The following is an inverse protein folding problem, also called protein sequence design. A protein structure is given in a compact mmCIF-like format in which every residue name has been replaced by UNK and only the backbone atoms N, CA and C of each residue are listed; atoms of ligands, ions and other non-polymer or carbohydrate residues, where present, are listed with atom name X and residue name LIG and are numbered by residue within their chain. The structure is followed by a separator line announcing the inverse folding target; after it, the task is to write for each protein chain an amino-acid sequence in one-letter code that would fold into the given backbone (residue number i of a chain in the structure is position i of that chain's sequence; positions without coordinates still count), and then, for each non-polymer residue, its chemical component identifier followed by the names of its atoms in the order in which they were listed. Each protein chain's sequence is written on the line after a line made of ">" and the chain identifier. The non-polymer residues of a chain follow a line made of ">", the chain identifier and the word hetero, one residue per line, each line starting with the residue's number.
data_IF_659582383508
#
_entry.id   IF_659582383508
#
_cell.length_a   1.000
_cell.length_b   1.000
_cell.length_c   1.000
_cell.angle_alpha   90.00
_cell.angle_beta   90.00
_cell.angle_gamma   90.00
#
_symmetry.space_group_name_H-M   'P 1'
#
loop_
_entity.id
_entity.type
_entity.pdbx_description
1 polymer ?
#
# COMPACT_ATOMS: atom_id res chain seq x y z
N UNK A 1 -12.60 -13.66 -13.60
CA UNK A 1 -11.97 -14.30 -14.59
C UNK A 1 -11.70 -13.92 -15.01
N UNK A 2 -12.26 -13.38 -16.12
CA UNK A 2 -11.85 -12.51 -17.22
C UNK A 2 -10.97 -11.51 -17.09
N UNK A 3 -10.81 -10.65 -16.49
CA UNK A 3 -9.48 -9.68 -16.24
C UNK A 3 -8.36 -10.84 -16.25
N UNK A 4 -8.29 -12.08 -15.79
CA UNK A 4 -7.50 -12.97 -15.03
C UNK A 4 -6.81 -13.75 -16.46
N UNK A 5 -7.98 -13.95 -17.61
CA UNK A 5 -7.59 -14.67 -18.96
C UNK A 5 -7.12 -13.52 -20.02
N UNK A 6 -7.22 -12.05 -19.83
CA UNK A 6 -7.14 -10.96 -20.82
C UNK A 6 -5.16 -10.43 -19.83
N UNK A 7 -5.01 -10.11 -19.03
CA UNK A 7 -4.29 -9.59 -18.14
C UNK A 7 -3.13 -10.32 -17.13
N UNK A 8 -3.30 -11.75 -17.11
CA UNK A 8 -2.89 -12.89 -16.04
C UNK A 8 -3.18 -12.42 -14.61
N UNK A 9 -2.76 -13.10 -14.06
CA UNK A 9 -3.03 -13.78 -12.63
C UNK A 9 -2.90 -12.42 -11.76
N UNK A 10 -1.41 -11.86 -11.81
CA UNK A 10 -1.01 -10.94 -10.90
C UNK A 10 -1.95 -9.42 -10.97
N UNK A 11 -2.71 -9.26 -12.20
CA UNK A 11 -3.56 -7.72 -12.18
C UNK A 11 -5.22 -8.45 -11.87
N UNK A 12 -5.44 -9.80 -11.97
CA UNK A 12 -6.77 -10.19 -11.68
C UNK A 12 -6.77 -10.46 -9.90
N UNK A 13 -5.36 -10.72 -9.41
CA UNK A 13 -5.25 -10.41 -8.07
C UNK A 13 -5.32 -9.21 -7.19
N UNK A 14 -4.84 -8.16 -7.95
CA UNK A 14 -4.70 -6.77 -7.85
C UNK A 14 -6.32 -6.33 -7.31
N UNK A 15 -7.14 -6.63 -8.87
CA UNK A 15 -8.47 -6.31 -8.67
C UNK A 15 -8.91 -6.77 -8.12
N UNK A 16 -9.05 -8.17 -7.69
CA UNK A 16 -9.35 -8.84 -6.92
C UNK A 16 -9.19 -8.32 -5.33
N UNK A 17 -8.33 -8.13 -4.91
CA UNK A 17 -7.88 -7.80 -3.46
C UNK A 17 -8.65 -6.04 -3.54
N UNK A 18 -8.51 -4.80 -4.17
CA UNK A 18 -9.07 -4.10 -4.48
C UNK A 18 -10.92 -4.35 -4.26
N UNK A 19 -11.44 -5.05 -4.97
CA UNK A 19 -12.72 -5.28 -4.62
C UNK A 19 -13.46 -5.25 -3.46
N UNK A 20 -12.29 -6.88 -3.37
CA UNK A 20 -12.72 -7.63 -1.68
C UNK A 20 -12.44 -6.48 -0.44
N UNK A 21 -11.61 -5.58 -0.70
CA UNK A 21 -11.30 -4.59 0.64
C UNK A 21 -12.01 -3.24 0.31
N UNK A 22 -12.66 -3.63 -0.79
CA UNK A 22 -13.69 -2.23 -1.06
C UNK A 22 -15.03 -2.52 0.11
N UNK A 23 -15.23 -3.98 -0.21
CA UNK A 23 -16.59 -4.46 0.68
C UNK A 23 -15.99 -4.71 1.89
N UNK A 24 -15.04 -4.80 2.17
CA UNK A 24 -14.57 -5.29 3.23
C UNK A 24 -14.24 -4.38 4.86
N UNK A 25 -13.98 -3.18 4.08
CA UNK A 25 -14.39 -1.61 4.93
C UNK A 25 -15.74 -0.95 4.80
N UNK A 26 -16.79 -1.51 3.95
CA UNK A 26 -18.24 -1.39 4.16
C UNK A 26 -18.75 -1.06 5.39
N UNK A 27 -18.65 -2.38 6.33
CA UNK A 27 -18.57 -2.41 7.79
C UNK A 27 -18.51 -1.41 8.73
N UNK A 28 -17.00 -0.52 8.45
CA UNK A 28 -16.44 0.16 9.17
C UNK A 28 -17.32 1.65 8.53
N UNK A 29 -17.27 1.77 7.29
CA UNK A 29 -17.98 3.27 7.03
C UNK A 29 -19.54 3.49 7.38
N UNK A 30 -20.16 1.94 7.99
CA UNK A 30 -21.09 2.58 8.06
C UNK A 30 -21.52 2.36 9.31
N UNK A 31 -20.60 2.03 10.34
CA UNK A 31 -20.53 2.13 11.52
C UNK A 31 -20.44 3.73 12.18
N UNK A 32 -18.79 4.02 11.53
CA UNK A 32 -18.47 5.23 11.54
C UNK A 32 -19.53 6.37 11.44
N UNK A 33 -20.44 6.13 10.74
CA UNK A 33 -21.63 7.09 9.92
C UNK A 33 -22.01 7.61 11.45
N UNK A 34 -23.04 7.03 12.21
CA UNK A 34 -24.03 7.38 13.30
C UNK A 34 -22.42 7.73 14.24
N UNK A 35 -21.62 7.51 14.69
CA UNK A 35 -20.61 7.60 15.39
C UNK A 35 -20.38 9.22 15.14
N UNK A 36 -19.95 9.44 14.11
CA UNK A 36 -20.26 11.19 13.55
C UNK A 36 -20.99 11.94 13.56
N UNK A 37 -22.08 11.56 12.92
CA UNK A 37 -23.59 12.61 13.12
C UNK A 37 -23.58 12.67 14.13
N UNK A 38 -24.07 11.50 15.16
CA UNK A 38 -24.36 11.96 16.86
C UNK A 38 -23.79 12.28 17.38
N UNK A 39 -22.17 12.56 16.96
CA UNK A 39 -21.24 13.15 17.83
C UNK A 39 -21.14 12.48 19.00
N UNK A 40 -21.39 10.95 18.86
CA UNK A 40 -20.53 10.12 19.89
C UNK A 40 -19.66 10.12 20.51
N UNK A 41 -18.97 11.23 21.16
CA UNK A 41 -17.74 11.65 21.55
C UNK A 41 -17.83 11.01 23.00
N UNK A 42 -18.83 9.81 23.94
CA UNK A 42 -18.79 9.51 24.91
C UNK A 42 -17.68 8.18 25.20
N UNK A 43 -16.59 8.16 26.14
CA UNK A 43 -15.52 7.31 26.23
C UNK A 43 -16.00 6.07 25.55
N UNK A 44 -17.04 5.21 26.18
CA UNK A 44 -17.35 4.16 25.86
C UNK A 44 -17.59 3.77 24.57
N UNK A 45 -17.60 4.69 23.70
CA UNK A 45 -18.46 4.38 22.04
C UNK A 45 -17.03 4.67 21.49
N UNK A 46 -16.25 5.31 21.86
CA UNK A 46 -14.78 5.59 21.33
C UNK A 46 -13.87 4.14 21.11
N UNK A 47 -14.07 3.36 22.83
CA UNK A 47 -13.34 1.79 22.86
C UNK A 47 -14.61 0.99 22.26
N UNK A 48 -15.73 1.23 22.12
CA UNK A 48 -16.08 0.27 21.06
C UNK A 48 -15.64 0.45 19.63
N UNK A 49 -15.84 1.62 19.29
CA UNK A 49 -15.23 1.66 17.83
C UNK A 49 -13.48 1.17 17.10
N UNK A 50 -13.14 1.43 18.15
CA UNK A 50 -11.42 1.06 18.04
C UNK A 50 -11.12 -0.20 18.05
N UNK A 51 -12.26 -1.03 19.04
CA UNK A 51 -12.27 -2.23 19.27
C UNK A 51 -12.41 -3.11 17.62
N UNK A 52 -13.79 -2.69 17.31
CA UNK A 52 -14.68 -3.19 16.28
C UNK A 52 -13.61 -3.23 15.03
N UNK A 53 -13.13 -1.57 14.76
CA UNK A 53 -12.00 -1.81 13.61
C UNK A 53 -10.65 -2.65 13.98
N UNK A 54 -10.10 -2.61 14.89
CA UNK A 54 -8.97 -3.70 15.29
C UNK A 54 -9.10 -4.98 15.21
N UNK A 55 -10.41 -5.49 15.76
CA UNK A 55 -10.41 -7.02 15.40
C UNK A 55 -10.84 -7.47 14.00
N UNK A 56 -11.96 -5.89 13.77
CA UNK A 56 -12.56 -6.35 11.95
C UNK A 56 -11.20 -6.10 10.95
N UNK A 57 -9.95 -5.45 11.48
CA UNK A 57 -8.48 -5.07 10.43
C UNK A 57 -8.30 -6.50 10.44
N UNK A 58 -8.35 -7.16 11.10
CA UNK A 58 -7.80 -8.46 11.37
C UNK A 58 -8.16 -9.74 10.87
N UNK A 59 -9.71 -9.83 11.44
CA UNK A 59 -10.77 -10.46 10.25
C UNK A 59 -10.16 -10.27 8.71
N UNK A 60 -10.47 -9.01 8.31
CA UNK A 60 -10.34 -8.99 6.85
C UNK A 60 -9.23 -9.20 6.52
N UNK A 61 -7.83 -9.37 6.86
CA UNK A 61 -6.61 -10.01 6.26
C UNK A 61 -6.68 -10.95 6.34
N UNK A 62 -7.27 -11.92 7.33
CA UNK A 62 -7.12 -13.54 7.11
C UNK A 62 -8.09 -13.53 5.92
N UNK A 63 -9.07 -13.22 6.49
CA UNK A 63 -10.74 -13.95 5.22
C UNK A 63 -9.87 -13.47 3.58
N UNK A 64 -8.86 -12.38 3.43
CA UNK A 64 -8.29 -11.99 2.41
C UNK A 64 -7.55 -13.40 2.03
N UNK A 65 -6.64 -13.92 2.87
CA UNK A 65 -5.72 -15.21 2.48
C UNK A 65 -6.45 -16.38 1.82
N UNK A 66 -7.51 -17.04 2.72
CA UNK A 66 -8.65 -17.42 2.43
C UNK A 66 -8.96 -17.33 1.01
N UNK A 67 -9.40 -16.10 1.05
CA UNK A 67 -9.96 -15.42 -0.91
C UNK A 67 -8.92 -16.27 -1.65
N UNK A 68 -8.08 -15.39 -1.63
CA UNK A 68 -6.71 -15.54 -2.70
C UNK A 68 -5.96 -16.89 -2.20
N UNK A 69 -6.55 -18.05 -1.60
CA UNK A 69 -6.13 -18.77 -1.68
C UNK A 69 -7.19 -20.02 -2.75
N UNK A 70 -8.14 -19.66 -2.60
CA UNK A 70 -9.59 -20.46 -3.26
C UNK A 70 -9.30 -19.77 -4.96
N UNK A 71 -9.19 -19.13 -5.12
CA UNK A 71 -8.85 -18.18 -6.52
C UNK A 71 -7.55 -18.31 -7.36
N UNK A 72 -6.02 -18.57 -6.25
CA UNK A 72 -5.05 -18.97 -6.84
C UNK A 72 -5.37 -20.60 -7.32
N UNK A 73 -6.17 -21.38 -6.77
CA UNK A 73 -6.42 -22.60 -6.54
C UNK A 73 -7.10 -23.27 -7.55
N UNK A 74 -8.07 -21.78 -7.74
CA UNK A 74 -9.06 -22.37 -9.38
C UNK A 74 -8.44 -22.04 -10.44
N UNK A 75 -7.32 -21.01 -10.32
CA UNK A 75 -6.40 -20.46 -11.54
C UNK A 75 -5.27 -21.47 -11.76
N UNK A 76 -5.04 -22.15 -10.60
CA UNK A 76 -3.69 -23.29 -10.98
C UNK A 76 -2.71 -23.08 -10.69
N UNK A 77 -2.36 -21.43 -10.27
CA UNK A 77 -0.73 -20.84 -9.77
C UNK A 77 -0.62 -21.16 -8.47
N UNK A 78 -1.35 -21.76 -8.34
CA UNK A 78 -1.24 -21.89 -6.19
C UNK A 78 -0.48 -23.14 -6.62
N UNK A 79 -0.86 -24.58 -7.24
CA UNK A 79 0.05 -25.66 -7.50
C UNK A 79 0.73 -25.24 -8.50
N UNK A 80 1.50 -24.14 -9.44
CA UNK A 80 2.45 -24.16 -9.73
C UNK A 80 3.34 -24.06 -8.59
N UNK A 81 4.18 -25.28 -9.09
CA UNK A 81 5.50 -25.27 -8.19
C UNK A 81 6.42 -24.05 -8.75
N UNK A 82 7.07 -22.77 -7.68
CA UNK A 82 7.25 -21.66 -8.56
C UNK A 82 8.32 -22.46 -9.59
N UNK A 83 8.04 -21.84 -10.76
CA UNK A 83 9.00 -21.87 -11.75
C UNK A 83 10.31 -22.02 -11.32
N UNK A 84 11.31 -22.79 -11.52
CA UNK A 84 12.73 -22.64 -11.17
C UNK A 84 12.66 -21.20 -12.17
N UNK A 85 12.99 -20.17 -11.34
CA UNK A 85 13.04 -18.58 -11.69
C UNK A 85 14.30 -18.64 -12.10
N UNK A 86 13.96 -18.15 -13.95
CA UNK A 86 15.43 -17.70 -14.24
C UNK A 86 16.18 -16.50 -13.74
N UNK A 87 17.10 -16.58 -13.53
CA UNK A 87 17.74 -15.22 -12.81
C UNK A 87 17.79 -14.02 -13.28
N UNK A 88 17.64 -13.13 -12.93
CA UNK A 88 16.39 -11.69 -13.62
C UNK A 88 18.25 -11.05 -14.43
N UNK A 89 17.41 -10.27 -15.42
CA UNK A 89 18.44 -10.22 -16.70
C UNK A 89 19.94 -9.37 -16.24
N UNK A 90 19.30 -8.38 -14.98
CA UNK A 90 20.73 -7.82 -14.80
C UNK A 90 21.16 -9.01 -13.55
N UNK A 91 21.43 -9.62 -13.48
CA UNK A 91 21.98 -10.57 -11.75
C UNK A 91 23.32 -10.91 -12.93
N UNK A 92 24.45 -11.01 -11.88
CA UNK A 92 25.64 -11.07 -12.28
C UNK A 92 26.63 -11.93 -11.52
N UNK A 93 27.24 -12.72 -11.88
CA UNK A 93 28.24 -13.50 -10.78
C UNK A 93 29.44 -14.50 -11.58
N UNK A 94 29.96 -15.29 -10.74
CA UNK A 94 30.88 -16.10 -10.88
C UNK A 94 30.02 -17.40 -11.64
N UNK A 95 30.47 -18.22 -13.35
CA UNK A 95 29.89 -18.72 -13.91
C UNK A 95 30.01 -20.00 -12.55
N UNK A 96 28.82 -21.11 -12.77
CA UNK A 96 29.14 -21.76 -11.96
C UNK A 96 27.86 -22.74 -11.93
N UNK A 97 27.94 -24.08 -11.76
CA UNK A 97 26.68 -24.84 -11.45
C UNK A 97 25.79 -24.78 -10.60
N UNK A 98 24.56 -24.50 -10.83
CA UNK A 98 23.36 -24.70 -9.73
C UNK A 98 23.05 -26.08 -8.98
N UNK A 99 23.47 -26.07 -7.82
CA UNK A 99 23.20 -27.14 -6.95
C UNK A 99 21.83 -27.38 -7.17
N UNK A 100 21.07 -27.02 -7.83
CA UNK A 100 19.47 -27.40 -7.48
C UNK A 100 18.60 -27.65 -9.21
N UNK A 101 19.53 -27.06 -9.92
CA UNK A 101 18.95 -27.67 -11.37
C UNK A 101 19.93 -28.12 -12.38
N UNK A 102 20.88 -28.33 -11.71
CA UNK A 102 22.38 -29.23 -12.30
C UNK A 102 22.59 -28.13 -13.47
N UNK A 103 22.21 -26.70 -13.96
CA UNK A 103 22.19 -26.20 -15.09
C UNK A 103 23.73 -24.82 -14.33
N UNK A 104 24.61 -24.76 -15.64
CA UNK A 104 25.53 -23.70 -15.52
C UNK A 104 24.82 -22.60 -15.56
N UNK A 105 24.80 -21.61 -14.71
CA UNK A 105 24.25 -20.08 -14.46
C UNK A 105 25.29 -19.33 -13.61
N UNK A 106 25.00 -17.90 -13.70
CA UNK A 106 25.55 -17.27 -12.66
C UNK A 106 25.51 -17.43 -10.97
N UNK A 107 26.53 -17.25 -10.80
CA UNK A 107 26.51 -17.57 -9.23
C UNK A 107 27.08 -16.49 -8.28
N UNK A 108 26.41 -16.39 -7.15
CA UNK A 108 26.86 -14.77 -6.61
C UNK A 108 26.80 -15.68 -5.12
N UNK A 109 27.81 -14.91 -4.20
CA UNK A 109 27.85 -15.63 -2.55
C UNK A 109 26.73 -14.47 -1.81
N UNK A 110 25.81 -15.62 -1.17
CA UNK A 110 24.93 -14.95 -0.39
C UNK A 110 25.42 -14.16 1.12
N UNK A 111 27.00 -14.69 1.58
CA UNK A 111 27.56 -13.54 2.55
C UNK A 111 27.99 -12.00 1.80
N UNK A 112 27.74 -12.12 0.60
CA UNK A 112 28.77 -10.59 -0.09
C UNK A 112 27.31 -9.65 -0.03
N UNK A 113 26.02 -10.64 -0.32
CA UNK A 113 24.69 -9.85 -1.15
C UNK A 113 24.08 -9.42 0.52
N UNK A 114 23.86 -10.00 1.82
CA UNK A 114 23.85 -9.70 2.54
C UNK A 114 24.52 -8.68 3.53
N UNK A 115 25.93 -8.60 3.38
CA UNK A 115 26.68 -7.45 3.85
C UNK A 115 26.32 -6.56 2.57
N UNK A 116 26.17 -6.26 1.67
CA UNK A 116 25.51 -4.81 0.55
C UNK A 116 24.21 -4.15 1.10
N UNK A 117 23.20 -5.67 2.09
CA UNK A 117 22.10 -4.84 2.37
C UNK A 117 22.20 -4.51 3.43
N UNK A 118 22.85 -5.22 4.66
CA UNK A 118 23.21 -4.64 6.33
C UNK A 118 23.95 -3.53 6.54
N UNK A 119 25.47 -3.32 5.67
CA UNK A 119 26.09 -2.50 5.95
C UNK A 119 26.10 -1.14 4.80
N UNK A 120 25.30 -1.33 3.76
CA UNK A 120 24.90 0.10 3.02
C UNK A 120 23.58 0.46 2.85
N UNK A 121 22.79 -1.02 2.61
CA UNK A 121 21.39 -0.20 2.15
C UNK A 121 20.08 -0.08 3.35
N UNK A 122 20.72 -0.76 4.21
CA UNK A 122 19.77 -0.13 5.77
C UNK A 122 20.14 1.06 6.20
N UNK A 123 21.89 1.31 6.48
CA UNK A 123 22.07 2.47 6.87
C UNK A 123 21.45 3.42 6.11
N UNK A 124 21.28 3.68 4.61
CA UNK A 124 21.32 4.72 3.90
C UNK A 124 19.64 4.92 3.75
N UNK A 125 18.93 3.95 3.87
CA UNK A 125 17.42 3.84 4.33
C UNK A 125 17.28 4.68 5.70
N UNK A 126 17.78 4.11 6.72
CA UNK A 126 17.67 4.93 7.97
C UNK A 126 18.42 6.48 8.01
N UNK A 127 19.10 6.82 7.34
CA UNK A 127 19.62 8.11 6.70
C UNK A 127 18.60 8.89 6.16
N UNK A 128 17.93 8.16 5.08
CA UNK A 128 16.76 9.39 4.33
C UNK A 128 15.64 9.36 5.40
N UNK A 129 15.49 8.09 5.91
CA UNK A 129 14.13 8.40 7.53
C UNK A 129 13.88 9.30 7.86
N UNK A 130 15.73 9.52 8.80
CA UNK A 130 16.03 10.42 9.70
C UNK A 130 16.01 12.11 8.83
N UNK A 131 16.19 11.90 7.29
CA UNK A 131 16.41 13.69 6.74
C UNK A 131 14.96 13.46 6.45
N UNK A 132 14.09 12.79 6.59
CA UNK A 132 12.40 13.05 6.33
C UNK A 132 12.15 13.65 7.76
N UNK A 133 12.34 13.26 8.61
CA UNK A 133 11.55 13.49 9.98
C UNK A 133 12.18 14.83 10.27
N UNK A 134 13.72 15.35 9.40
CA UNK A 134 14.29 16.91 9.54
C UNK A 134 13.26 17.67 8.59
N UNK A 135 13.12 17.23 6.99
CA UNK A 135 11.99 18.15 6.60
C UNK A 135 10.62 18.44 7.30
N UNK A 136 10.32 17.27 7.67
CA UNK A 136 8.85 17.76 8.87
C UNK A 136 9.18 18.48 9.53
N UNK A 137 10.25 18.65 10.20
CA UNK A 137 10.66 19.86 11.46
C UNK A 137 10.42 21.24 10.94
N UNK A 138 11.55 21.15 9.71
CA UNK A 138 11.20 22.65 8.95
C UNK A 138 10.37 23.07 8.87
N UNK A 139 8.89 22.00 7.83
CA UNK A 139 7.89 22.42 8.34
C UNK A 139 7.18 23.36 9.49
N UNK A 140 6.97 22.64 10.42
CA UNK A 140 6.20 22.37 11.50
C UNK A 140 6.67 24.18 12.07
N UNK A 141 8.44 24.11 11.79
CA UNK A 141 8.87 26.04 12.05
C UNK A 141 8.22 26.37 11.62
N UNK A 142 7.92 26.20 10.08
CA UNK A 142 7.41 27.39 9.05
C UNK A 142 5.94 27.54 9.32
N UNK A 143 5.10 26.65 9.35
CA UNK A 143 3.63 26.73 10.04
C UNK A 143 3.71 27.49 10.91
N UNK A 144 4.52 27.72 11.90
CA UNK A 144 4.64 28.26 13.21
C UNK A 144 4.76 29.99 12.71
N UNK A 145 5.85 29.97 12.02
CA UNK A 145 5.88 31.37 11.43
C UNK A 145 4.64 31.81 11.00
N UNK A 146 4.04 30.81 9.91
CA UNK A 146 2.99 31.71 9.11
C UNK A 146 2.29 31.84 9.99
N UNK A 147 1.69 31.38 11.16
CA UNK A 147 1.07 31.43 11.98
C UNK A 147 1.43 33.20 12.74
N UNK A 148 2.35 32.82 13.21
CA UNK A 148 2.46 34.47 13.90
C UNK A 148 2.97 35.64 12.76
N UNK A 149 2.90 35.36 11.98
CA UNK A 149 2.85 36.44 10.68
C UNK A 149 1.16 37.20 10.54
N UNK A 150 0.43 35.72 10.81
CA UNK A 150 -0.84 36.11 10.46
C UNK A 150 -1.61 36.77 11.47
N UNK A 151 -1.34 36.40 13.20
CA UNK A 151 -1.75 37.44 14.21
C UNK A 151 -0.94 38.79 14.38
N UNK A 152 0.27 39.18 13.68
CA UNK A 152 0.72 40.45 13.40
C UNK A 152 0.12 41.21 12.60
N UNK A 153 -0.36 40.68 11.50
CA UNK A 153 -0.65 41.42 10.14
C UNK A 153 -2.18 41.89 9.43
N UNK A 154 -2.91 40.93 10.75
CA UNK A 154 -4.53 40.74 10.54
C UNK A 154 -5.03 41.03 8.88
N UNK A 155 -4.30 40.62 8.14
CA UNK A 155 -4.48 41.15 6.39
C UNK A 155 -4.99 40.07 5.79
N UNK A 156 -6.05 40.16 4.77
CA UNK A 156 -6.34 39.02 3.94
C UNK A 156 -5.45 38.56 3.08
N UNK A 157 -4.26 38.89 3.01
CA UNK A 157 -2.96 38.16 2.20
C UNK A 157 -2.30 37.72 3.59
N UNK A 158 -2.42 37.83 4.72
CA UNK A 158 -1.81 37.10 5.95
C UNK A 158 -2.65 35.99 6.25
N UNK A 159 -3.86 35.73 5.64
CA UNK A 159 -4.64 34.74 5.75
C UNK A 159 -4.33 34.06 4.54
N UNK A 160 -3.82 34.26 3.57
CA UNK A 160 -3.32 33.38 2.34
C UNK A 160 -2.21 32.67 2.96
N UNK A 161 -0.99 33.48 3.18
CA UNK A 161 -0.08 32.57 3.76
C UNK A 161 -0.05 31.41 4.87
N UNK A 162 -1.14 31.29 5.29
CA UNK A 162 -1.07 30.06 5.76
C UNK A 162 -1.49 28.97 5.45
N UNK A 163 -1.67 28.83 3.78
CA UNK A 163 -1.74 27.73 3.13
C UNK A 163 0.08 27.81 2.96
N UNK A 164 0.48 28.39 2.29
CA UNK A 164 1.50 28.30 1.84
C UNK A 164 2.44 27.16 1.87
N UNK A 165 3.07 27.46 3.63
CA UNK A 165 3.87 26.00 4.01
C UNK A 165 3.40 24.98 3.81
N UNK A 166 2.18 23.99 3.87
CA UNK A 166 1.00 23.07 3.55
C UNK A 166 1.60 23.01 2.11
N UNK A 167 1.52 24.10 0.71
CA UNK A 167 1.65 23.38 -0.23
C UNK A 167 3.08 23.29 -0.65
N UNK A 168 3.89 24.20 -0.05
CA UNK A 168 5.57 23.88 -0.12
C UNK A 168 5.81 22.58 0.32
N UNK A 169 5.61 22.28 1.69
CA UNK A 169 5.86 20.50 1.91
C UNK A 169 5.05 19.08 1.62
N UNK A 170 3.90 19.54 0.58
CA UNK A 170 3.31 18.65 -0.18
C UNK A 170 3.91 18.36 -1.79
N UNK A 171 4.62 19.42 -1.90
CA UNK A 171 5.41 19.53 -3.19
C UNK A 171 7.22 18.71 -2.87
N UNK A 172 7.42 19.42 -2.17
CA UNK A 172 8.65 18.47 -1.36
C UNK A 172 8.66 16.67 -1.12
N UNK A 173 7.54 16.80 -0.66
CA UNK A 173 7.28 15.31 0.07
C UNK A 173 7.15 14.40 -1.59
N UNK A 174 6.34 14.92 -3.07
CA UNK A 174 6.34 14.39 -3.74
C UNK A 174 7.73 14.21 -4.48
N UNK A 175 8.64 15.81 -4.45
CA UNK A 175 9.63 15.31 -4.74
C UNK A 175 10.58 14.02 -3.99
N UNK A 176 10.57 14.21 -2.87
CA UNK A 176 11.30 13.45 -2.14
C UNK A 176 11.02 11.78 -2.30
N UNK A 177 10.07 11.77 -2.43
CA UNK A 177 9.16 10.51 -3.33
C UNK A 177 9.86 9.49 -4.31
N UNK A 178 9.87 11.00 -5.01
CA UNK A 178 10.59 10.38 -6.08
C UNK A 178 11.86 10.11 -6.62
N UNK A 179 12.84 11.00 -5.81
CA UNK A 179 14.17 10.56 -5.77
C UNK A 179 14.81 9.68 -4.78
N UNK A 180 13.92 9.10 -3.39
CA UNK A 180 14.31 8.16 -2.97
C UNK A 180 13.59 6.71 -3.55
N UNK A 181 12.91 7.07 -4.52
CA UNK A 181 12.42 5.66 -5.65
C UNK A 181 13.71 5.24 -6.23
N UNK A 182 14.19 6.40 -7.32
CA UNK A 182 15.05 5.92 -7.97
C UNK A 182 15.88 5.61 -6.91
N UNK A 183 16.48 6.10 -6.17
CA UNK A 183 17.64 5.44 -5.32
C UNK A 183 17.30 4.52 -4.80
N UNK A 184 16.17 3.88 -4.58
CA UNK A 184 15.84 2.91 -3.67
C UNK A 184 16.11 1.84 -4.95
N UNK A 185 15.78 1.55 -6.09
CA UNK A 185 15.76 1.23 -7.44
C UNK A 185 17.09 1.15 -7.95
N UNK A 186 17.73 1.90 -7.30
CA UNK A 186 19.36 1.64 -7.62
C UNK A 186 19.96 0.86 -6.85
N UNK A 187 19.89 0.98 -6.18
CA UNK A 187 20.58 0.38 -4.28
C UNK A 187 19.96 -1.41 -4.68
N UNK A 188 18.99 -1.22 -4.61
CA UNK A 188 18.01 -2.59 -4.99
C UNK A 188 18.79 -3.65 -6.01
N UNK A 189 18.72 -3.06 -7.09
CA UNK A 189 19.92 -3.50 -8.54
C UNK A 189 20.93 -3.45 -7.53
N UNK A 190 22.29 -2.57 -6.82
CA UNK A 190 23.18 -3.21 -6.75
C UNK A 190 23.22 -3.95 -5.49
N UNK A 191 22.33 -4.62 -4.67
CA UNK A 191 22.34 -5.90 -3.81
C UNK A 191 22.80 -7.03 -4.85
N UNK A 192 22.27 -6.88 -6.21
CA UNK A 192 22.24 -8.11 -7.08
C UNK A 192 21.44 -9.60 -6.48
N UNK A 193 20.23 -9.27 -6.79
CA UNK A 193 19.51 -10.28 -6.36
C UNK A 193 19.46 -11.28 -7.52
N UNK A 194 18.92 -12.50 -7.12
CA UNK A 194 18.98 -13.76 -7.86
C UNK A 194 17.96 -13.57 -8.41
N UNK A 195 16.73 -13.46 -8.14
CA UNK A 195 15.30 -13.47 -8.97
C UNK A 195 14.61 -12.65 -8.40
N UNK A 196 13.56 -12.12 -9.68
CA UNK A 196 12.80 -11.02 -9.76
C UNK A 196 11.49 -11.04 -8.59
N UNK A 197 11.28 -11.74 -7.95
CA UNK A 197 10.41 -11.33 -7.13
C UNK A 197 11.13 -11.23 -5.52
N UNK A 198 12.64 -11.53 -5.45
CA UNK A 198 13.64 -11.00 -4.33
C UNK A 198 13.42 -9.60 -4.50
N UNK A 199 14.39 -9.36 -5.70
CA UNK A 199 14.49 -7.94 -5.79
C UNK A 199 12.83 -7.12 -5.67
N UNK A 200 12.07 -7.46 -5.88
CA UNK A 200 11.09 -6.31 -6.08
C UNK A 200 10.34 -6.47 -4.41
N UNK A 201 10.52 -7.63 -3.44
CA UNK A 201 10.16 -7.34 -2.25
C UNK A 201 11.43 -6.85 -1.47
N UNK A 202 12.38 -6.77 -1.75
CA UNK A 202 13.60 -5.52 -0.98
C UNK A 202 13.08 -4.01 -1.56
N UNK A 203 12.69 -4.00 -3.08
CA UNK A 203 12.28 -2.75 -3.52
C UNK A 203 11.10 -1.97 -2.81
N UNK A 204 10.21 -2.86 -2.64
CA UNK A 204 8.88 -2.62 -2.00
C UNK A 204 9.19 -2.35 -0.47
N UNK A 205 9.71 -2.95 0.16
CA UNK A 205 9.79 -2.93 1.55
C UNK A 205 10.75 -1.25 1.40
N UNK A 206 11.63 -1.34 1.09
CA UNK A 206 12.15 -0.15 1.08
C UNK A 206 11.24 1.61 0.63
N UNK A 207 10.79 1.32 -0.10
CA UNK A 207 10.11 2.48 -0.69
C UNK A 207 8.74 2.10 0.59
N UNK A 208 8.44 1.19 0.83
CA UNK A 208 7.00 1.03 1.86
C UNK A 208 7.05 2.13 2.61
N UNK A 209 8.32 1.71 3.57
CA UNK A 209 8.90 2.18 5.08
C UNK A 209 9.24 3.83 4.91
N UNK A 210 9.32 4.66 3.58
CA UNK A 210 9.81 5.54 3.62
C UNK A 210 8.48 6.53 3.37
N UNK A 211 8.20 5.48 2.35
CA UNK A 211 6.57 6.34 1.99
C UNK A 211 5.63 6.46 3.60
N UNK A 212 5.60 5.31 4.11
CA UNK A 212 4.96 5.28 5.17
C UNK A 212 5.19 6.19 6.43
N UNK A 213 6.37 6.59 6.74
CA UNK A 213 7.06 7.42 6.78
C UNK A 213 6.45 9.20 6.91
N UNK A 214 6.71 9.48 5.54
CA UNK A 214 6.29 10.43 4.90
C UNK A 214 4.83 10.59 4.67
N UNK A 215 4.27 9.61 4.60
CA UNK A 215 2.87 10.04 4.74
C UNK A 215 2.24 10.32 6.32
N UNK A 216 2.76 9.27 7.27
CA UNK A 216 2.13 9.59 8.73
C UNK A 216 2.93 10.17 9.84
N UNK A 217 4.21 10.44 9.73
CA UNK A 217 5.00 11.40 10.61
C UNK A 217 4.35 12.77 10.85
N UNK A 218 4.14 13.68 10.43
CA UNK A 218 3.20 14.87 10.90
C UNK A 218 2.02 14.44 11.05
N UNK A 219 1.33 13.57 10.96
CA UNK A 219 0.00 13.15 11.47
C UNK A 219 -0.09 12.23 12.82
N UNK A 220 1.21 11.70 13.10
CA UNK A 220 2.05 10.86 14.14
C UNK A 220 2.29 12.39 15.70
N UNK A 221 3.14 13.33 14.64
CA UNK A 221 3.83 14.75 15.55
C UNK A 221 2.34 15.20 16.21
N UNK A 222 1.48 15.66 15.25
CA UNK A 222 0.50 16.49 15.49
C UNK A 222 -0.65 15.41 16.60
N UNK A 223 -0.45 14.26 16.60
CA UNK A 223 -1.17 13.40 17.50
C UNK A 223 -0.56 13.38 18.92
N UNK A 224 0.41 13.02 18.75
CA UNK A 224 1.27 12.52 19.91
C UNK A 224 2.17 13.45 20.78
N UNK A 225 2.30 14.92 20.11
CA UNK A 225 3.76 15.68 20.22
C UNK A 225 2.69 16.90 20.98
N UNK A 226 2.16 17.40 19.39
CA UNK A 226 1.14 18.93 19.46
C UNK A 226 -0.05 18.29 20.72
N UNK A 227 -0.80 17.47 20.86
CA UNK A 227 -1.92 16.75 20.90
C UNK A 227 -3.15 17.72 20.36
N UNK A 228 -2.99 17.83 19.19
CA UNK A 228 -4.28 18.63 18.99
C UNK A 228 -5.25 17.73 17.84
N UNK A 229 -6.38 17.59 19.01
CA UNK A 229 -6.82 16.08 17.74
C UNK A 229 -7.68 17.31 16.76
N UNK A 230 -8.50 18.29 17.00
CA UNK A 230 -8.59 19.00 15.80
C UNK A 230 -8.08 18.98 14.97
N UNK A 231 -6.47 19.94 14.98
CA UNK A 231 -5.85 19.74 13.74
C UNK A 231 -5.80 18.59 13.02
N UNK A 232 -5.20 17.35 13.87
CA UNK A 232 -5.15 16.12 13.57
C UNK A 232 -6.49 15.48 12.66
N UNK A 233 -7.88 15.98 13.13
CA UNK A 233 -9.19 15.40 12.48
C UNK A 233 -9.03 16.51 10.87
N UNK A 234 -8.30 17.45 10.84
CA UNK A 234 -8.63 18.21 9.68
C UNK A 234 -7.31 18.16 8.63
N UNK A 235 -6.45 17.67 9.23
CA UNK A 235 -5.18 17.52 8.71
C UNK A 235 -5.39 15.91 7.76
N UNK A 236 -5.94 15.23 8.59
CA UNK A 236 -6.35 13.78 7.99
C UNK A 236 -7.64 14.03 6.87
N UNK A 237 -8.55 14.59 7.06
CA UNK A 237 -9.69 14.82 6.19
C UNK A 237 -9.01 15.59 5.15
N UNK A 238 -8.31 16.67 5.35
CA UNK A 238 -7.57 17.15 3.95
C UNK A 238 -6.72 16.40 2.93
N UNK A 239 -5.78 15.58 3.88
CA UNK A 239 -4.79 14.77 3.31
C UNK A 239 -5.62 13.73 2.20
N UNK A 240 -5.94 13.07 2.95
CA UNK A 240 -7.45 12.50 2.79
C UNK A 240 -8.38 12.12 1.56
N UNK A 241 -8.46 13.32 1.27
CA UNK A 241 -9.57 13.91 0.18
C UNK A 241 -8.77 14.45 -1.06
N UNK A 242 -7.85 15.42 -0.95
CA UNK A 242 -6.69 16.11 -1.39
C UNK A 242 -5.69 15.01 -2.08
N UNK A 243 -5.30 14.16 -1.43
CA UNK A 243 -4.55 12.88 -2.28
C UNK A 243 -5.24 12.27 -3.21
N UNK A 244 -6.51 11.66 -2.61
CA UNK A 244 -7.13 10.92 -3.54
C UNK A 244 -8.39 11.47 -4.86
N UNK A 245 -8.38 12.96 -4.66
CA UNK A 245 -8.50 13.71 -6.09
C UNK A 245 -7.48 14.06 -6.62
N UNK A 246 -6.17 14.49 -6.11
CA UNK A 246 -4.88 14.56 -7.36
C UNK A 246 -4.49 13.25 -7.55
N UNK A 247 -4.12 11.60 -6.77
CA UNK A 247 -3.95 10.85 -7.42
C UNK A 247 -4.85 10.33 -8.59
N UNK A 248 -6.16 10.19 -8.35
CA UNK A 248 -6.98 9.87 -9.86
C UNK A 248 -6.84 10.57 -11.04
N UNK A 249 -6.19 12.05 -10.60
CA UNK A 249 -6.21 13.13 -11.58
C UNK A 249 -5.31 12.46 -12.64
N UNK A 250 -4.07 12.56 -11.76
CA UNK A 250 -2.50 12.33 -12.23
C UNK A 250 -2.43 10.91 -12.93
N UNK A 251 -2.77 9.87 -11.91
CA UNK A 251 -2.63 8.18 -12.64
C UNK A 251 -3.65 8.16 -13.49
N UNK A 252 -4.73 8.36 -13.77
CA UNK A 252 -5.87 7.52 -14.91
C UNK A 252 -6.53 8.72 -15.59
N UNK A 253 -6.79 10.19 -15.40
CA UNK A 253 -7.55 11.02 -16.21
C UNK A 253 -6.42 11.71 -17.52
N UNK A 254 -5.63 12.67 -16.76
CA UNK A 254 -4.53 12.92 -17.37
C UNK A 254 -3.94 11.69 -18.38
N UNK A 255 -3.33 10.89 -18.35
CA UNK A 255 -2.69 10.14 -19.03
C UNK A 255 -3.96 9.58 -20.29
N UNK A 256 -4.99 9.01 -19.29
CA UNK A 256 -6.20 8.68 -20.42
C UNK A 256 -6.47 10.17 -21.55
N UNK A 257 -6.88 11.19 -20.91
CA UNK A 257 -6.58 11.93 -22.24
C UNK A 257 -5.55 12.52 -22.68
N UNK A 258 -4.11 12.36 -22.63
CA UNK A 258 -3.43 12.86 -23.76
C UNK A 258 -2.94 11.32 -24.24
N UNK A 259 -3.23 10.16 -23.77
CA UNK A 259 -3.58 9.07 -24.73
C UNK A 259 -4.50 9.23 -25.77
N UNK A 260 -5.55 9.37 -25.56
CA UNK A 260 -7.05 9.93 -26.55
C UNK A 260 -6.45 10.54 -27.72
N UNK A 261 -5.77 12.13 -26.91
CA UNK A 261 -5.07 13.21 -27.92
C UNK A 261 -4.01 12.43 -28.89
N UNK A 262 -2.89 11.54 -28.61
CA UNK A 262 -2.54 11.20 -29.17
C UNK A 262 -2.96 9.81 -30.38
N UNK A 263 -3.71 9.08 -29.87
CA UNK A 263 -4.75 8.14 -30.61
C UNK A 263 -5.36 8.74 -31.69
N UNK A 264 -6.29 9.73 -31.27
CA UNK A 264 -6.86 10.69 -32.98
C UNK A 264 -5.70 11.48 -33.22
N UNK A 265 -4.34 12.08 -33.30
CA UNK A 265 -3.60 12.13 -33.81
C UNK A 265 -3.13 11.43 -34.63
N UNK A 266 -2.54 10.27 -34.39
CA UNK A 266 -1.83 9.58 -35.14
C UNK A 266 -2.62 8.81 -36.28
N UNK A 267 -4.39 8.55 -35.73
CA UNK A 267 -5.01 8.20 -36.55
C UNK A 267 -5.32 8.95 -38.16
N UNK A 268 -5.50 10.31 -37.66
CA UNK A 268 -5.77 11.41 -38.78
C UNK A 268 -4.54 11.36 -39.52
N UNK A 269 -3.10 10.89 -39.05
CA UNK A 269 -1.83 10.98 -39.78
C UNK A 269 -1.79 9.10 -40.82
N UNK A 270 -2.08 8.55 -39.90
CA UNK A 270 -2.43 6.93 -40.76
C UNK A 270 -3.24 7.17 -42.17
N UNK A 271 -4.09 8.29 -41.69
CA UNK A 271 -5.52 8.29 -42.88
C UNK A 271 -4.86 9.52 -44.11
N UNK A 272 -4.18 9.95 -43.70
CA UNK A 272 -3.17 10.93 -44.80
C UNK A 272 -2.28 9.67 -45.76
N UNK A 273 -1.67 8.64 -45.14
CA UNK A 273 -0.76 7.85 -46.21
C UNK A 273 -1.72 7.17 -47.35
N UNK A 274 -2.91 7.03 -47.53
CA UNK A 274 -3.68 6.35 -48.52
C UNK A 274 -2.83 5.55 -49.30
N UNK A 275 -2.36 4.11 -48.42
CA UNK A 275 -2.31 3.19 -48.86
C UNK A 275 -3.47 1.85 -48.76
N UNK A 276 -3.30 1.03 -49.97
CA UNK A 276 -4.30 -0.18 -50.43
C UNK A 276 -3.94 -1.26 -49.54
N UNK A 277 -3.18 -1.39 -48.66
CA UNK A 277 -2.93 -2.78 -48.00
C UNK A 277 -3.57 -2.41 -46.30
N UNK A 278 -3.77 -3.72 -46.32
CA UNK A 278 -4.85 -4.06 -44.72
C UNK A 278 -4.07 -3.01 -43.56
N UNK A 279 -3.78 -1.87 -43.09
CA UNK A 279 -3.20 -1.17 -42.52
C UNK A 279 -3.55 -1.59 -40.91
N UNK A 280 -4.64 -1.86 -40.62
CA UNK A 280 -5.54 -1.98 -39.33
C UNK A 280 -3.90 -2.19 -38.07
N UNK A 281 -3.29 -3.93 -38.42
CA UNK A 281 -2.32 -4.64 -37.41
C UNK A 281 -1.36 -3.29 -37.67
N UNK A 282 -1.10 -2.39 -38.80
CA UNK A 282 0.57 -1.55 -38.87
C UNK A 282 0.10 -0.23 -37.63
N UNK A 283 -1.49 0.39 -37.65
CA UNK A 283 -2.18 1.47 -37.10
C UNK A 283 -1.64 0.44 -35.45
N UNK A 284 -2.53 -0.52 -35.25
CA UNK A 284 -1.87 -1.14 -33.92
C UNK A 284 -0.98 -1.22 -33.33
N UNK A 285 -0.04 -1.46 -34.30
CA UNK A 285 1.47 -1.43 -33.51
C UNK A 285 1.84 -0.24 -33.57
N UNK A 286 2.04 0.79 -34.25
CA UNK A 286 2.46 1.66 -34.12
C UNK A 286 2.05 2.91 -32.91
N UNK A 287 0.74 2.69 -32.57
CA UNK A 287 -0.32 3.31 -31.60
C UNK A 287 0.37 2.70 -30.27
N UNK A 288 0.76 1.17 -29.92
CA UNK A 288 0.93 0.41 -28.88
C UNK A 288 2.34 0.84 -29.22
N UNK A 289 3.35 0.62 -29.65
CA UNK A 289 4.55 0.89 -29.81
C UNK A 289 5.06 2.20 -28.76
N UNK A 290 4.36 3.49 -28.88
CA UNK A 290 3.93 4.37 -28.45
C UNK A 290 3.45 4.58 -26.94
N UNK A 291 2.40 3.72 -26.39
CA UNK A 291 1.77 3.83 -25.70
C UNK A 291 2.75 3.62 -24.10
N UNK A 292 2.49 4.28 -23.27
CA UNK A 292 3.33 3.81 -21.76
C UNK A 292 3.64 2.32 -21.02
N UNK A 293 4.84 1.82 -20.56
CA UNK A 293 4.59 0.89 -20.30
C UNK A 293 3.78 0.39 -18.88
N UNK A 294 3.68 -0.22 -18.13
CA UNK A 294 2.85 -0.57 -17.17
C UNK A 294 3.93 -1.51 -16.20
N UNK A 295 4.11 -0.38 -15.06
CA UNK A 295 6.21 -1.29 -14.58
C UNK A 295 5.62 -2.27 -13.24
N UNK A 296 4.42 -2.38 -13.39
CA UNK A 296 3.73 -3.52 -12.09
C UNK A 296 2.76 -2.91 -11.06
N UNK A 297 2.25 -3.57 -10.29
CA UNK A 297 1.17 -3.33 -9.27
C UNK A 297 1.63 -2.75 -8.07
N UNK A 298 2.71 -1.98 -7.99
CA UNK A 298 3.19 -1.71 -6.53
C UNK A 298 2.76 -0.33 -6.37
N UNK A 299 2.78 0.42 -6.97
CA UNK A 299 2.13 1.89 -6.87
C UNK A 299 0.58 1.72 -6.54
N UNK A 300 -0.49 0.62 -7.24
CA UNK A 300 -1.67 0.48 -7.05
C UNK A 300 -2.20 -0.48 -5.64
N UNK A 301 -1.14 -0.96 -5.49
CA UNK A 301 -0.89 -1.64 -4.30
C UNK A 301 -0.61 -0.52 -3.10
N UNK A 302 0.49 0.39 -3.27
CA UNK A 302 0.43 1.06 -2.29
C UNK A 302 -0.07 2.36 -1.58
N UNK A 303 -1.27 2.27 -2.89
CA UNK A 303 -2.68 3.26 -2.85
C UNK A 303 -3.15 2.66 -1.48
N UNK A 304 -3.98 1.47 -1.76
CA UNK A 304 -4.47 0.92 -0.91
C UNK A 304 -3.66 0.94 0.60
N UNK A 305 -2.56 0.39 0.91
CA UNK A 305 -1.77 0.21 1.91
C UNK A 305 -1.98 1.60 2.67
N UNK A 306 -1.53 2.73 1.85
CA UNK A 306 -1.91 4.29 2.06
C UNK A 306 -3.48 4.47 2.84
N UNK A 307 -4.18 4.16 2.11
CA UNK A 307 -5.31 4.14 2.13
C UNK A 307 -5.95 3.45 3.32
N UNK A 308 -5.14 2.26 3.60
CA UNK A 308 -5.75 1.26 5.38
C UNK A 308 -5.19 2.09 6.16
N UNK A 309 -4.27 2.51 6.33
CA UNK A 309 -3.77 3.26 7.15
C UNK A 309 -4.06 4.16 7.68
N UNK A 310 -4.35 5.56 6.91
CA UNK A 310 -5.36 6.28 7.56
C UNK A 310 -6.69 5.82 7.95
N UNK A 311 -7.41 4.86 7.31
CA UNK A 311 -8.78 4.29 8.18
C UNK A 311 -8.29 3.87 9.53
N UNK A 312 -7.23 2.93 9.63
CA UNK A 312 -7.26 1.79 10.56
C UNK A 312 -6.11 3.03 11.95
N UNK A 313 -5.01 3.63 11.60
CA UNK A 313 -4.33 4.22 12.58
C UNK A 313 -5.13 5.62 13.58
N UNK A 314 -5.81 6.01 13.00
CA UNK A 314 -6.68 7.20 13.50
C UNK A 314 -8.07 7.06 13.52
N UNK A 315 -8.55 5.93 13.33
CA UNK A 315 -9.91 5.54 13.34
C UNK A 315 -10.95 6.21 14.58
N UNK A 316 -10.53 6.09 15.80
CA UNK A 316 -10.86 6.64 16.88
C UNK A 316 -10.98 8.20 16.92
N UNK A 317 -9.89 8.85 15.79
CA UNK A 317 -10.23 10.66 15.61
C UNK A 317 -10.84 10.89 14.62
N UNK A 318 -11.18 9.88 13.20
CA UNK A 318 -11.82 9.97 12.30
C UNK A 318 -12.89 9.09 11.82
N UNK A 319 -13.70 8.39 11.98
CA UNK A 319 -14.49 7.67 11.89
C UNK A 319 -15.01 7.80 9.84
N UNK A 320 -15.11 8.83 10.06
CA UNK A 320 -15.14 9.12 8.45
C UNK A 320 -14.06 9.02 7.41
N UNK A 321 -13.27 8.33 7.65
CA UNK A 321 -11.82 8.07 6.50
C UNK A 321 -12.60 6.89 5.78
N UNK A 322 -13.11 5.81 7.01
CA UNK A 322 -13.76 4.58 5.81
C UNK A 322 -14.61 4.90 5.02
N UNK A 323 -15.54 6.37 5.07
CA UNK A 323 -16.40 6.69 4.15
C UNK A 323 -15.69 6.98 2.72
N UNK A 324 -15.25 7.89 2.99
CA UNK A 324 -14.22 8.26 1.92
C UNK A 324 -13.19 7.49 1.22
N UNK A 325 -12.37 6.32 2.07
CA UNK A 325 -11.96 5.35 1.43
C UNK A 325 -12.70 4.15 0.40
N UNK A 326 -13.88 3.86 0.98
CA UNK A 326 -14.72 3.30 0.31
C UNK A 326 -15.61 3.77 -1.27
N UNK A 327 -15.39 4.84 -1.13
CA UNK A 327 -16.60 5.85 -2.09
C UNK A 327 -15.00 6.01 -2.90
N UNK A 328 -13.87 6.44 -2.72
CA UNK A 328 -12.48 6.33 -3.67
C UNK A 328 -12.32 4.88 -4.32
N UNK A 329 -12.62 3.88 -3.97
CA UNK A 329 -12.46 2.32 -4.20
C UNK A 329 -13.05 2.37 -5.57
N UNK A 330 -14.59 2.89 -5.26
CA UNK A 330 -15.34 2.52 -6.32
C UNK A 330 -14.98 2.98 -7.25
N UNK A 331 -14.70 4.81 -7.26
CA UNK A 331 -13.94 5.17 -8.78
C UNK A 331 -12.77 4.89 -9.12
N UNK A 332 -11.66 4.12 -8.27
CA UNK A 332 -10.81 3.53 -8.64
C UNK A 332 -10.64 1.95 -9.26
N UNK A 333 -11.83 0.94 -8.59
CA UNK A 333 -12.11 0.17 -9.47
C UNK A 333 -12.26 0.32 -11.16
N UNK A 334 -13.18 1.26 -11.32
CA UNK A 334 -12.79 1.77 -12.87
C UNK A 334 -11.89 2.53 -13.92
N UNK A 335 -11.66 3.19 -12.63
CA UNK A 335 -9.81 4.33 -12.64
C UNK A 335 -9.04 3.16 -13.65
N UNK A 336 -8.84 2.53 -12.56
CA UNK A 336 -7.23 1.75 -12.99
C UNK A 336 -7.72 0.67 -14.00
N UNK A 337 -9.19 0.18 -14.26
CA UNK A 337 -9.72 -0.63 -15.61
C UNK A 337 -9.10 0.06 -16.11
N UNK A 338 -9.80 1.88 -16.58
CA UNK A 338 -9.69 2.40 -18.01
C UNK A 338 -7.87 2.69 -17.94
N UNK A 339 -7.07 2.91 -16.57
CA UNK A 339 -6.04 2.51 -17.39
C UNK A 339 -5.22 1.63 -17.59
N UNK A 340 -5.39 0.67 -17.61
CA UNK A 340 -5.39 -1.00 -18.06
C UNK A 340 -5.68 -1.12 -19.02
N UNK A 341 -6.79 -0.90 -19.69
CA UNK A 341 -7.40 -0.84 -20.94
C UNK A 341 -7.06 0.25 -21.77
N UNK A 342 -7.08 1.35 -21.79
CA UNK A 342 -6.72 2.75 -22.41
C UNK A 342 -5.30 3.33 -22.56
N UNK A 343 -4.74 3.20 -21.07
CA UNK A 343 -3.77 4.22 -21.28
C UNK A 343 -2.33 3.30 -21.22
N UNK A 344 -2.30 2.07 -20.64
CA UNK A 344 -0.87 1.50 -20.71
C UNK A 344 -1.13 -0.29 -22.21
N UNK A 345 -0.37 -0.17 -22.95
CA UNK A 345 -0.07 -1.20 -23.81
C UNK A 345 0.08 -2.54 -22.20
N UNK A 346 -0.57 -3.76 -23.31
CA UNK A 346 -0.70 -4.72 -22.48
C UNK A 346 0.38 -5.22 -21.99
N UNK A 347 0.09 -5.69 -20.58
CA UNK A 347 1.40 -6.31 -19.69
C UNK A 347 1.72 -7.64 -19.86
N UNK A 348 2.95 -8.24 -19.94
CA UNK A 348 2.79 -9.75 -19.89
C UNK A 348 2.21 -10.26 -18.49
N UNK A 349 1.96 -11.49 -18.88
CA UNK A 349 1.34 -12.06 -17.41
C UNK A 349 1.90 -12.63 -16.64
N UNK A 350 1.97 -12.57 -15.57
CA UNK A 350 3.04 -13.13 -14.36
C UNK A 350 2.13 -13.95 -13.32
N UNK A 351 2.58 -15.53 -13.55
CA UNK A 351 2.08 -16.31 -12.25
C UNK A 351 2.37 -15.90 -11.08
N UNK A 352 1.15 -15.54 -10.65
CA UNK A 352 1.53 -15.35 -8.64
C UNK A 352 0.15 -16.02 -7.74
N UNK A 353 0.49 -16.37 -7.17
CA UNK A 353 -0.12 -17.17 -5.77
C UNK A 353 -1.06 -16.42 -4.65
N UNK A 354 -0.10 -15.39 -4.56
CA UNK A 354 -0.56 -14.37 -3.53
C UNK A 354 0.28 -12.86 -3.70
N UNK A 355 -0.26 -11.94 -2.79
CA UNK A 355 -0.30 -9.99 -3.02
C UNK A 355 1.56 -10.35 -2.41
N UNK A 356 1.82 -10.95 -2.62
CA UNK A 356 3.49 -10.88 -1.53
C UNK A 356 3.49 -10.62 -0.22
N UNK A 357 4.54 -9.75 -0.28
CA UNK A 357 4.93 -8.67 0.93
C UNK A 357 3.83 -7.68 1.55
N UNK A 358 2.91 -7.60 0.33
CA UNK A 358 1.55 -6.56 1.31
C UNK A 358 1.34 -7.05 1.82
N UNK A 359 1.31 -8.42 2.02
CA UNK A 359 0.11 -9.13 3.52
C UNK A 359 1.04 -9.09 4.55
N UNK A 360 2.31 -9.03 4.74
CA UNK A 360 3.12 -8.52 5.96
C UNK A 360 2.71 -6.79 5.96
N UNK A 361 2.63 -6.35 5.20
CA UNK A 361 2.77 -4.90 4.83
C UNK A 361 1.44 -4.17 6.18
N UNK A 362 -0.19 -5.13 5.50
CA UNK A 362 -1.30 -4.87 5.79
C UNK A 362 -1.26 -5.26 7.33
N UNK A 363 -0.74 -7.13 7.71
CA UNK A 363 -0.34 -6.80 8.88
C UNK A 363 0.08 -6.37 9.57
N UNK A 364 1.11 -5.54 9.30
CA UNK A 364 2.08 -4.67 10.30
C UNK A 364 1.41 -3.11 10.72
N UNK A 365 0.76 -2.95 9.60
CA UNK A 365 0.15 -1.76 10.05
C UNK A 365 -1.51 -1.57 10.86
N UNK A 366 -1.55 -3.08 10.45
CA UNK A 366 -3.00 -3.58 11.27
C UNK A 366 -2.82 -4.18 12.65
N UNK A 367 -1.37 -3.84 12.90
CA UNK A 367 -0.45 -4.16 14.62
C UNK A 367 -0.10 -2.98 15.27
N UNK A 368 0.03 -2.02 14.31
CA UNK A 368 0.69 -0.57 14.51
C UNK A 368 -0.89 0.24 15.06
N UNK A 369 -1.80 0.15 13.99
CA UNK A 369 -2.84 0.36 14.87
C UNK A 369 -3.69 0.87 15.96
N UNK A 370 -3.05 -0.98 16.29
CA UNK A 370 -3.81 -1.44 17.75
C UNK A 370 -3.04 -0.62 18.82
N UNK A 371 -1.68 0.01 18.62
CA UNK A 371 -0.79 0.93 19.31
C UNK A 371 -1.31 2.15 19.88
N UNK A 372 -1.09 2.63 18.55
CA UNK A 372 -2.01 3.97 17.76
C UNK A 372 -2.99 4.52 18.21
N UNK A 373 -4.45 3.80 18.19
CA UNK A 373 -5.32 3.96 18.81
C UNK A 373 -5.91 3.64 20.20
N UNK A 374 -4.61 2.70 21.04
CA UNK A 374 -4.96 2.84 22.82
C UNK A 374 -4.52 4.13 23.20
N UNK A 375 -2.96 4.67 22.28
CA UNK A 375 -2.55 5.62 22.87
C UNK A 375 -3.49 6.83 22.58
N UNK A 376 -4.30 6.75 21.50
CA UNK A 376 -5.00 7.98 21.24
C UNK A 376 -6.13 8.15 22.56
N UNK A 377 -7.13 6.54 22.21
CA UNK A 377 -8.45 6.45 23.62
C UNK A 377 -7.32 7.26 25.31
N UNK A 378 -6.38 6.21 25.67
CA UNK A 378 -5.49 7.30 26.73
C UNK A 378 -5.30 8.82 26.80
N UNK A 379 -4.89 9.01 25.59
CA UNK A 379 -4.72 10.71 26.23
C UNK A 379 -6.23 11.42 25.90
N UNK A 380 -7.31 10.70 25.65
CA UNK A 380 -8.90 11.14 25.43
C UNK A 380 -8.90 11.93 27.05
N UNK A 381 -9.91 13.49 26.92
CA UNK A 381 -10.22 13.77 28.32
C UNK A 381 -11.03 13.56 29.11
N UNK A 382 -12.21 12.21 28.29
CA UNK A 382 -12.66 11.55 29.31
C UNK A 382 -12.03 10.12 29.73
N UNK A 383 -10.66 10.18 28.93
CA UNK A 383 -10.21 8.69 29.79
C UNK A 383 -9.53 9.13 31.21
N UNK A 384 -8.36 10.70 30.65
CA UNK A 384 -8.22 11.26 31.96
C UNK A 384 -8.76 11.34 33.35
N UNK A 385 -9.80 12.09 32.76
CA UNK A 385 -10.90 12.42 33.82
C UNK A 385 -11.20 11.14 34.74
N UNK A 386 -10.71 9.71 34.21
CA UNK A 386 -11.28 8.58 35.38
C UNK A 386 -10.13 8.06 36.15
N UNK A 387 -9.06 8.88 35.86
CA UNK A 387 -7.73 8.48 36.95
C UNK A 387 -7.15 10.33 36.87
N UNK A 388 -7.99 11.06 38.04
CA UNK A 388 -7.39 12.11 38.44
C UNK A 388 -6.50 12.08 38.87
N UNK A 389 -6.02 10.81 40.04
CA UNK A 389 -5.04 10.93 41.01
C UNK A 389 -4.17 10.04 40.74
N UNK A 390 -4.00 9.76 39.35
CA UNK A 390 -2.13 8.76 39.34
C UNK A 390 -2.64 8.59 37.68
N UNK A 391 -1.70 9.23 36.82
CA UNK A 391 -0.91 8.70 35.46
C UNK A 391 -0.26 7.43 35.26
N UNK A 392 0.28 6.81 36.66
CA UNK A 392 0.88 5.77 36.19
C UNK A 392 -0.27 4.80 35.90
N UNK A 393 -1.41 5.03 37.21
CA UNK A 393 -2.28 3.63 36.93
C UNK A 393 -3.05 3.73 35.47
N UNK A 394 -3.10 5.05 34.83
CA UNK A 394 -3.59 5.27 33.50
C UNK A 394 -3.03 4.62 32.18
N UNK A 395 -1.45 4.53 32.71
CA UNK A 395 -0.92 3.88 31.40
C UNK A 395 -0.79 2.50 31.76
N UNK A 396 -0.51 1.91 32.29
CA UNK A 396 -0.73 0.96 32.78
C UNK A 396 -2.12 0.11 32.65
N UNK A 397 -3.05 0.50 32.58
CA UNK A 397 -4.27 0.28 32.27
C UNK A 397 -4.31 -0.12 30.72
N UNK A 398 -4.24 1.19 30.48
CA UNK A 398 -3.84 1.28 28.84
C UNK A 398 -3.03 0.57 28.14
N UNK A 399 -1.82 -0.07 28.80
CA UNK A 399 -0.77 -0.86 28.27
C UNK A 399 -1.15 -2.33 28.78
N UNK A 400 -1.62 -2.81 29.87
CA UNK A 400 -2.17 -3.30 29.94
C UNK A 400 -3.74 -3.72 28.51
N UNK A 401 -4.69 -3.16 28.42
CA UNK A 401 -5.66 -2.85 27.02
C UNK A 401 -5.49 -3.57 25.45
N UNK A 402 -3.79 -2.33 25.65
CA UNK A 402 -3.44 -2.76 24.36
C UNK A 402 -2.59 -3.96 24.37
N UNK A 403 -1.82 -4.88 25.44
CA UNK A 403 -1.42 -6.08 25.16
C UNK A 403 -2.43 -7.41 25.29
N UNK A 404 -3.81 -6.84 25.88
CA UNK A 404 -4.70 -7.92 25.59
C UNK A 404 -5.75 -7.73 24.08
N UNK A 405 -5.58 -6.53 23.77
CA UNK A 405 -5.97 -6.75 22.17
C UNK A 405 -5.24 -7.16 21.09
N UNK A 406 -3.92 -6.84 21.37
CA UNK A 406 -2.59 -7.60 20.76
C UNK A 406 -2.62 -9.08 20.43
N UNK A 407 -2.70 -9.78 22.09
CA UNK A 407 -3.20 -11.28 21.94
C UNK A 407 -4.36 -11.59 21.26
N UNK A 408 -5.61 -10.91 21.63
CA UNK A 408 -6.29 -11.19 20.88
C UNK A 408 -6.63 -11.53 19.33
N UNK A 409 -5.94 -10.09 18.61
CA UNK A 409 -5.35 -10.27 17.53
C UNK A 409 -4.68 -11.50 16.51
N UNK A 410 -3.15 -11.53 17.88
CA UNK A 410 -2.89 -12.96 17.28
C UNK A 410 -3.58 -13.93 17.27
N UNK A 411 -4.11 -14.36 18.45
CA UNK A 411 -5.17 -16.02 18.53
C UNK A 411 -6.17 -15.60 17.62
N UNK A 412 -6.60 -14.59 16.81
CA UNK A 412 -7.79 -14.26 15.54
C UNK A 412 -6.92 -15.08 14.44
N UNK A 413 -5.38 -14.55 14.68
CA UNK A 413 -4.70 -14.64 13.07
C UNK A 413 -4.44 -16.08 13.24
N UNK A 414 -3.96 -16.67 14.52
CA UNK A 414 -3.92 -18.32 14.08
C UNK A 414 -5.01 -19.61 14.03
N UNK A 415 -5.99 -18.64 14.91
CA UNK A 415 -7.13 -19.58 14.48
C UNK A 415 -7.97 -19.67 13.05
N UNK A 416 -7.86 -18.57 12.82
CA UNK A 416 -8.81 -18.44 11.18
C UNK A 416 -7.08 -19.02 10.30
N UNK A 417 -7.60 -20.27 9.46
CA UNK A 417 -6.70 -21.02 9.06
C UNK A 417 -6.52 -20.11 7.45
N UNK A 418 -5.60 -20.12 6.73
CA UNK A 418 -5.08 -19.09 5.81
C UNK A 418 -5.47 -19.88 4.53
N UNK A 419 -5.82 -21.32 4.76
CA UNK A 419 -6.64 -21.78 3.21
C UNK A 419 -7.82 -22.72 3.83
N UNK A 420 -8.74 -22.75 3.07
CA UNK A 420 -10.01 -23.27 3.08
C UNK A 420 -10.19 -24.77 3.48
N UNK A 421 -10.24 -25.42 4.40
CA UNK A 421 -10.74 -27.02 4.34
C UNK A 421 -10.54 -27.42 2.79
N UNK A 422 -11.63 -27.10 1.83
CA UNK A 422 -12.01 -27.86 0.77
C UNK A 422 -10.43 -27.75 -0.19
N UNK A 423 -9.66 -26.60 0.15
CA UNK A 423 -8.18 -26.75 -0.81
C UNK A 423 -7.36 -27.24 0.02
N UNK A 424 -7.30 -27.32 1.53
CA UNK A 424 -6.47 -28.61 2.22
C UNK A 424 -6.62 -29.62 1.67
N UNK A 425 -7.68 -30.25 1.90
CA UNK A 425 -7.82 -31.37 1.23
C UNK A 425 -7.45 -31.76 -0.51
N UNK A 426 -7.67 -30.83 -1.19
CA UNK A 426 -7.19 -31.30 -2.29
C UNK A 426 -5.26 -31.18 -2.46
N UNK A 427 -5.09 -30.19 -2.05
CA UNK A 427 -3.70 -30.09 -1.88
C UNK A 427 -2.58 -31.30 -1.47
N UNK A 428 -3.76 -32.01 -0.43
CA UNK A 428 -2.85 -33.18 0.59
C UNK A 428 -3.08 -34.31 -0.46
N UNK A 429 -4.55 -34.42 -1.43
CA UNK A 429 -4.62 -35.46 -2.37
C UNK A 429 -3.70 -35.52 -3.17
N UNK A 430 -3.07 -34.07 -4.02
CA UNK A 430 -2.36 -33.92 -5.02
C UNK A 430 -0.74 -34.17 -4.52
N UNK A 431 -0.48 -34.25 -3.52
CA UNK A 431 0.40 -34.28 -3.06
C UNK A 431 0.29 -36.18 -2.48
N UNK A 432 -0.19 -36.79 -1.99
CA UNK A 432 -0.40 -38.23 -2.24
C UNK A 432 -0.17 -38.66 -3.01
N UNK A 433 -0.93 -38.32 -4.19
CA UNK A 433 -0.72 -38.72 -5.09
C UNK A 433 0.64 -39.10 -5.67
N UNK A 434 1.22 -37.86 -5.55
CA UNK A 434 2.97 -37.17 -6.19
C UNK A 434 3.81 -38.49 -5.00
N UNK A 435 3.91 -38.27 -4.26
CA UNK A 435 4.17 -39.72 -3.51
C UNK A 435 4.41 -40.70 -3.78
N UNK A 436 2.62 -41.69 -4.01
CA UNK A 436 2.28 -42.98 -4.39
C UNK A 436 3.41 -42.96 -6.01
N UNK A 437 3.10 -41.75 -7.07
CA UNK A 437 3.92 -42.19 -8.09
C UNK A 437 5.27 -42.27 -7.87
N UNK A 438 6.07 -41.68 -6.86
CA UNK A 438 7.16 -41.68 -6.74
C UNK A 438 7.72 -43.01 -5.96
N UNK A 439 7.03 -44.14 -5.21
CA UNK A 439 6.95 -45.34 -4.65
C UNK A 439 6.92 -46.14 -5.77
N UNK A 440 6.77 -45.87 -7.15
CA UNK A 440 6.14 -46.77 -8.21
C UNK A 440 7.62 -46.16 -9.07
N UNK A 441 8.12 -45.63 -9.02
CA UNK A 441 9.57 -45.35 -9.55
C UNK A 441 10.84 -46.00 -8.86
#
# INVERSE_FOLDING_TARGET
>A
DEIRCYFGETIALYFGFLEYFTFALIPMAVIGIPYYMFAWEDYDKYVMFATFNLLWSTVILEVWKRICAIMTYRWGTLLMKRQFEEPRPGFHGVLGINPVTGREEPVYSSVKRQIRIYLVSLPFVCLCLYFSLYVMMIYFDLEQWALDYHEENESNFSSLMLFVPSIIYAVVIEIMNRVYRYAAEFLTSWENHRLESSYQNHLILKVLVFNFLNCFASLFYIAFVLFDMKLLRQSLATLLITSQILNQFAESLLPYWLQRRHKKRMKKHMCSLKTDMDLSLVEQVNLEKEMGTYFGTFDDYLELFLQFGYVSLFSCVYPLAAVFAVLNNITEIYSDALKMCRVYKRPFAEPTANIGVWQLAFETMSVISVVTNCILIGMSPQVDALFPDSKMDLILTVALAEHLLLAIKFIMAFVIPDKPRDIQIKLAKLEFESLEALKQQ
#
